data_IF_051847697467
#
_entry.id   IF_051847697467
#
_cell.length_a   1.000
_cell.length_b   1.000
_cell.length_c   1.000
_cell.angle_alpha   90.00
_cell.angle_beta   90.00
_cell.angle_gamma   90.00
#
_symmetry.space_group_name_H-M   'P 1'
#
loop_
_entity.id
_entity.type
_entity.pdbx_description
1 polymer ?
#
# COMPACT_ATOMS: atom_id res chain seq x y z
N UNK A 1 17.29 10.12 1.79
CA UNK A 1 18.10 8.81 1.08
C UNK A 1 17.53 7.83 1.32
N UNK A 2 16.52 7.16 1.43
CA UNK A 2 16.05 6.02 1.79
C UNK A 2 14.23 6.53 0.85
N UNK A 3 14.02 7.77 0.58
CA UNK A 3 12.87 7.59 -0.57
C UNK A 3 13.04 7.14 -2.04
N UNK A 4 12.37 6.47 -2.33
CA UNK A 4 12.26 5.78 -3.77
C UNK A 4 11.27 6.03 -4.61
N UNK A 5 10.39 7.31 -4.33
CA UNK A 5 9.41 8.54 -4.58
C UNK A 5 8.67 7.83 -4.98
N UNK A 6 7.62 8.36 -6.40
CA UNK A 6 5.91 7.50 -6.16
C UNK A 6 6.06 5.99 -6.49
N UNK A 7 5.06 5.36 -6.09
CA UNK A 7 4.75 4.13 -5.89
C UNK A 7 3.55 3.89 -7.29
N UNK A 8 3.05 2.88 -7.86
CA UNK A 8 1.81 2.84 -8.89
C UNK A 8 2.61 2.96 -10.43
N UNK A 9 1.39 3.04 -11.00
CA UNK A 9 1.10 2.98 -12.51
C UNK A 9 2.47 3.94 -13.51
N UNK A 10 2.52 5.34 -12.51
CA UNK A 10 3.43 6.39 -12.68
C UNK A 10 4.34 6.31 -12.12
N UNK A 11 4.57 5.10 -11.08
CA UNK A 11 5.68 5.30 -10.06
C UNK A 11 7.42 4.88 -10.61
N UNK A 12 8.00 4.92 -9.57
CA UNK A 12 9.06 4.30 -10.11
C UNK A 12 9.82 2.78 -10.17
N UNK A 13 10.60 2.38 -11.30
CA UNK A 13 10.82 0.83 -10.69
C UNK A 13 11.45 0.49 -9.58
N UNK A 14 12.36 1.69 -8.66
CA UNK A 14 12.53 1.33 -7.40
C UNK A 14 11.50 1.01 -6.67
N UNK A 15 10.80 2.00 -6.22
CA UNK A 15 9.37 1.98 -5.85
C UNK A 15 8.28 0.97 -6.10
N UNK A 16 8.14 0.75 -6.96
CA UNK A 16 7.41 -0.48 -7.27
C UNK A 16 8.00 -2.01 -7.44
N UNK A 17 9.29 -1.84 -7.31
CA UNK A 17 9.99 -3.27 -7.13
C UNK A 17 9.74 -3.69 -5.39
N UNK A 18 9.78 -2.86 -4.83
CA UNK A 18 9.96 -2.43 -3.02
C UNK A 18 8.46 -2.99 -2.77
N UNK A 19 7.53 -2.24 -3.83
CA UNK A 19 5.72 -2.70 -3.40
C UNK A 19 5.66 -4.29 -3.75
N UNK A 20 6.55 -4.83 -4.96
CA UNK A 20 6.30 -6.07 -4.70
C UNK A 20 6.83 -7.42 -4.03
N UNK A 21 7.79 -6.92 -3.31
CA UNK A 21 8.49 -7.90 -2.84
C UNK A 21 8.06 -7.70 -0.89
N UNK A 22 7.32 -6.64 -0.61
CA UNK A 22 7.38 -6.43 0.67
C UNK A 22 6.15 -7.01 1.15
N UNK A 23 6.91 -8.01 2.69
CA UNK A 23 6.15 -8.53 3.18
C UNK A 23 5.11 -8.01 4.20
N UNK A 24 5.32 -6.41 4.62
CA UNK A 24 4.58 -5.71 5.24
C UNK A 24 4.01 -4.22 4.40
N UNK A 25 2.86 -3.91 4.47
CA UNK A 25 2.97 -2.51 3.59
C UNK A 25 1.80 -1.73 4.49
N UNK A 26 2.69 -0.46 5.20
CA UNK A 26 1.95 0.79 5.74
C UNK A 26 1.90 1.69 5.13
N UNK A 27 -0.02 1.32 4.49
CA UNK A 27 -0.75 1.91 3.96
C UNK A 27 -1.38 3.36 4.56
N UNK A 28 -0.66 4.86 4.80
CA UNK A 28 -0.59 5.68 5.40
C UNK A 28 -1.84 6.75 4.37
N UNK A 29 -2.44 6.94 5.22
CA UNK A 29 -3.57 8.24 4.44
C UNK A 29 -4.03 8.00 2.57
N UNK A 30 -4.32 6.87 2.50
CA UNK A 30 -4.40 6.56 1.27
C UNK A 30 -5.68 5.64 1.33
N UNK A 31 -6.00 5.58 -0.20
CA UNK A 31 -7.55 4.80 -0.19
C UNK A 31 -6.99 3.45 -1.20
N UNK A 32 -5.55 3.44 -1.30
CA UNK A 32 -5.06 2.25 -2.33
C UNK A 32 -6.10 2.08 -3.58
N UNK A 33 -6.01 3.07 -3.79
CA UNK A 33 -6.64 3.24 -5.89
C UNK A 33 -5.90 2.43 -6.78
N UNK A 34 -6.53 2.62 -7.88
CA UNK A 34 -6.01 1.31 -8.74
C UNK A 34 -4.74 1.89 -9.40
N UNK A 35 -4.55 3.46 -9.45
CA UNK A 35 -3.15 3.99 -9.87
C UNK A 35 -2.22 3.86 -9.20
N UNK A 36 -2.71 3.75 -7.90
CA UNK A 36 -1.59 3.03 -6.92
C UNK A 36 -1.18 2.11 -6.79
N UNK A 37 -2.17 0.99 -6.64
CA UNK A 37 -2.01 -0.25 -6.79
C UNK A 37 -1.59 -1.15 -7.72
N UNK A 38 -1.56 -0.37 -9.06
CA UNK A 38 -1.54 -1.08 -10.29
C UNK A 38 -2.52 -1.87 -10.62
N UNK A 39 -3.71 -1.54 -10.49
CA UNK A 39 -5.08 -2.33 -10.46
C UNK A 39 -4.62 -3.96 -9.42
N UNK A 40 -3.99 -3.66 -8.42
CA UNK A 40 -3.10 -5.19 -7.32
C UNK A 40 -2.79 -5.52 -8.10
N UNK A 41 -1.60 -5.20 -9.39
CA UNK A 41 -0.87 -6.00 -9.99
C UNK A 41 0.70 -5.18 -9.01
N UNK A 42 0.69 -4.49 -8.19
CA UNK A 42 2.42 -4.33 -7.23
C UNK A 42 2.09 -5.09 -6.15
N UNK A 43 1.09 -5.10 -5.25
CA UNK A 43 1.51 -5.53 -4.17
C UNK A 43 1.09 -7.55 -4.36
N UNK A 44 2.56 -8.25 -4.43
CA UNK A 44 2.55 -9.74 -5.28
C UNK A 44 2.50 -10.17 -4.34
N UNK A 45 3.24 -10.20 -3.54
CA UNK A 45 3.39 -11.26 -2.21
C UNK A 45 2.86 -11.75 -1.60
N UNK A 46 2.35 -13.07 -2.01
CA UNK A 46 1.54 -13.63 -0.97
C UNK A 46 1.58 -13.69 0.46
N UNK A 47 2.27 -13.22 0.95
CA UNK A 47 2.07 -13.38 2.74
C UNK A 47 2.17 -12.05 3.22
N UNK A 48 2.03 -10.79 2.11
CA UNK A 48 2.11 -9.29 2.59
C UNK A 48 0.98 -9.31 3.53
N UNK A 49 1.49 -8.73 4.39
CA UNK A 49 0.25 -7.64 5.55
C UNK A 49 0.15 -6.44 4.90
N UNK A 50 -1.24 -5.86 4.86
CA UNK A 50 -1.24 -4.68 4.71
C UNK A 50 -1.74 -3.77 6.07
N UNK A 51 -1.18 -2.57 6.61
CA UNK A 51 -1.65 -2.64 7.19
C UNK A 51 -2.10 -0.99 6.95
N UNK A 52 -3.53 -0.61 7.40
CA UNK A 52 -4.41 0.70 7.19
C UNK A 52 -4.51 1.73 8.18
N UNK A 53 -3.82 2.74 7.88
CA UNK A 53 -3.79 3.76 9.03
C UNK A 53 -4.27 5.07 8.62
N UNK A 54 -5.88 5.39 8.05
CA UNK A 54 -6.56 6.26 7.48
C UNK A 54 -7.80 6.44 8.86
N UNK A 55 -8.06 8.19 8.86
CA UNK A 55 -8.85 9.06 9.52
C UNK A 55 -10.56 8.25 9.05
N UNK A 56 -10.63 7.58 7.77
CA UNK A 56 -11.89 7.08 7.57
C UNK A 56 -11.74 5.54 8.01
N UNK A 57 -12.36 4.63 8.75
CA UNK A 57 -12.38 3.93 9.15
C UNK A 57 -12.42 2.79 7.75
N UNK A 58 -13.59 2.76 7.09
CA UNK A 58 -13.82 1.93 5.68
C UNK A 58 -12.68 1.95 5.10
N UNK A 59 -12.04 3.29 5.17
CA UNK A 59 -10.31 2.82 4.09
C UNK A 59 -9.44 2.44 4.33
N UNK A 60 -9.24 2.01 6.07
CA UNK A 60 -8.38 1.49 7.27
C UNK A 60 -8.68 0.25 6.89
N UNK A 61 -9.73 -0.30 6.64
CA UNK A 61 -10.08 -1.65 6.77
C UNK A 61 -9.94 -2.27 5.01
N UNK A 62 -9.90 -1.37 3.76
CA UNK A 62 -9.48 -1.92 2.38
C UNK A 62 -8.98 -3.12 2.25
N UNK A 63 -9.12 -3.74 1.14
CA UNK A 63 -8.50 -4.72 0.55
C UNK A 63 -7.75 -6.31 1.70
N UNK A 64 -8.45 -6.20 3.26
CA UNK A 64 -8.48 -7.04 4.06
C UNK A 64 -7.04 -6.52 4.98
N UNK A 65 -7.14 -5.19 4.44
CA UNK A 65 -5.55 -4.54 6.11
C UNK A 65 -6.32 -4.65 7.07
N UNK A 66 -5.35 -4.93 8.00
CA UNK A 66 -5.20 -4.70 9.69
C UNK A 66 -5.40 -3.45 9.68
N UNK A 67 -6.33 -2.71 10.31
CA UNK A 67 -7.06 -1.12 10.35
C UNK A 67 -6.03 -0.95 11.44
N UNK A 68 -5.20 0.31 11.39
CA UNK A 68 -4.76 1.01 12.75
C UNK A 68 -5.92 2.10 12.92
N UNK A 69 -7.05 1.89 13.88
CA UNK A 69 -8.31 3.11 14.43
C UNK A 69 -7.47 3.61 15.27
N UNK A 70 -7.22 4.83 15.70
CA UNK A 70 -7.10 5.65 16.84
C UNK A 70 -8.44 5.88 17.38
N UNK A 71 -9.30 5.50 18.03
CA UNK A 71 -10.63 5.34 18.71
C UNK A 71 -10.81 6.69 19.61
#
# INVERSE_FOLDING_TARGET
PLNMAAVGVTGTSAANRLAEEADVVLAVGTRLQDFTTGSWALFKNAGRTIIGLNTQGFDAGKHWALPLVCL
#
